data_IF_805800866238
#
_entry.id   IF_805800866238
#
_cell.length_a   1.000
_cell.length_b   1.000
_cell.length_c   1.000
_cell.angle_alpha   90.00
_cell.angle_beta   90.00
_cell.angle_gamma   90.00
#
_symmetry.space_group_name_H-M   'P 1'
#
loop_
_entity.id
_entity.type
_entity.pdbx_description
1 polymer ?
#
# COMPACT_ATOMS: atom_id res chain seq x y z
N UNK A 1 16.13 15.87 -2.73
CA UNK A 1 15.14 14.69 -2.47
C UNK A 1 15.99 13.65 -2.74
N UNK A 2 16.79 13.33 -4.59
CA UNK A 2 17.34 12.04 -4.62
C UNK A 2 18.82 11.90 -3.47
N UNK A 3 19.29 12.67 -3.09
CA UNK A 3 20.44 12.33 -2.16
C UNK A 3 19.67 11.78 -0.91
N UNK A 4 18.38 12.46 -0.94
CA UNK A 4 18.41 11.39 0.97
C UNK A 4 17.89 10.00 0.46
N UNK A 5 17.06 9.49 -0.43
CA UNK A 5 16.10 8.67 -0.93
C UNK A 5 17.65 7.60 -1.47
N UNK A 6 18.61 8.15 -2.02
CA UNK A 6 19.69 6.90 -2.12
C UNK A 6 20.12 6.62 -0.15
N UNK A 7 20.42 7.63 0.35
CA UNK A 7 20.88 7.11 2.02
C UNK A 7 19.71 6.61 2.60
N UNK A 8 18.55 6.42 2.75
CA UNK A 8 17.16 5.69 2.72
C UNK A 8 17.36 4.84 2.31
N UNK A 9 17.06 4.50 1.05
CA UNK A 9 17.52 3.35 0.20
C UNK A 9 18.74 1.92 1.33
N UNK A 10 20.30 2.90 1.27
CA UNK A 10 21.26 2.05 1.99
C UNK A 10 20.88 1.48 3.45
N UNK A 11 20.10 2.57 4.03
CA UNK A 11 20.28 1.98 5.08
C UNK A 11 18.57 1.13 5.08
N UNK A 12 17.58 0.67 4.51
CA UNK A 12 16.69 -0.19 4.15
C UNK A 12 17.32 -1.39 3.94
N UNK A 13 18.29 -1.69 3.12
CA UNK A 13 18.78 -2.34 2.24
C UNK A 13 19.51 -2.89 3.53
N UNK A 14 20.47 -2.00 4.33
CA UNK A 14 20.98 -2.61 5.48
C UNK A 14 20.96 -3.30 6.48
N UNK A 15 19.19 -2.91 7.08
CA UNK A 15 18.48 -3.71 7.68
C UNK A 15 17.98 -4.82 7.69
N UNK A 16 18.33 -6.41 8.17
CA UNK A 16 18.09 -7.35 7.44
C UNK A 16 16.53 -7.60 8.39
N UNK A 17 16.07 -6.99 9.69
CA UNK A 17 14.87 -7.28 9.90
C UNK A 17 13.55 -6.82 8.89
N UNK A 18 13.95 -5.04 8.67
CA UNK A 18 13.05 -4.72 7.76
C UNK A 18 13.02 -5.25 6.46
N UNK A 19 14.31 -5.68 6.03
CA UNK A 19 14.07 -6.44 4.38
C UNK A 19 13.25 -7.74 4.61
N UNK A 20 13.27 -8.65 5.52
CA UNK A 20 12.72 -9.58 5.53
C UNK A 20 11.10 -9.49 6.09
N UNK A 21 10.90 -8.56 6.83
CA UNK A 21 9.11 -8.58 7.24
C UNK A 21 9.20 -7.31 6.18
N UNK A 22 9.24 -6.88 5.69
CA UNK A 22 8.87 -5.80 4.26
C UNK A 22 8.78 -6.19 3.13
N UNK A 23 9.92 -7.28 2.85
CA UNK A 23 10.14 -7.34 1.32
C UNK A 23 10.09 -8.90 1.03
N UNK A 24 10.53 -9.75 1.97
CA UNK A 24 10.31 -11.06 1.99
C UNK A 24 9.24 -11.68 2.07
N UNK A 25 8.73 -11.10 3.18
CA UNK A 25 7.87 -12.11 3.85
C UNK A 25 5.90 -11.18 2.60
N UNK A 26 5.72 -10.28 2.41
CA UNK A 26 4.82 -9.86 1.23
C UNK A 26 5.14 -10.79 0.29
N UNK A 27 6.63 -10.93 -0.53
CA UNK A 27 6.41 -11.21 -1.90
C UNK A 27 6.10 -13.03 -1.22
N UNK A 28 6.43 -13.56 -0.54
CA UNK A 28 6.39 -15.08 0.10
C UNK A 28 4.55 -15.53 0.30
N UNK A 29 4.19 -14.29 0.83
CA UNK A 29 2.51 -14.93 0.91
C UNK A 29 2.35 -14.36 -0.52
N UNK A 30 2.25 -13.68 -1.18
CA UNK A 30 1.89 -12.90 -2.44
C UNK A 30 2.06 -14.27 -3.51
N UNK A 31 3.15 -14.89 -3.99
CA UNK A 31 3.76 -16.36 -4.30
C UNK A 31 2.89 -17.49 -3.75
N UNK A 32 2.52 -17.27 -2.07
CA UNK A 32 1.71 -18.50 -2.09
C UNK A 32 0.41 -18.31 -2.63
N UNK A 33 -0.17 -16.82 -3.01
CA UNK A 33 -1.35 -16.68 -3.29
C UNK A 33 -1.75 -17.43 -5.03
N UNK A 34 -0.55 -17.16 -5.29
CA UNK A 34 -0.34 -17.52 -6.96
C UNK A 34 0.17 -18.83 -7.22
N UNK A 35 0.42 -19.32 -6.20
CA UNK A 35 0.93 -20.96 -6.32
C UNK A 35 -0.51 -21.82 -5.80
N UNK A 36 -1.60 -21.24 -4.60
CA UNK A 36 -2.42 -22.17 -4.96
C UNK A 36 -3.74 -21.14 -5.73
N UNK A 37 -3.39 -21.02 -6.68
CA UNK A 37 -4.54 -20.32 -7.91
C UNK A 37 -5.59 -20.84 -8.13
N UNK A 38 -5.47 -22.11 -8.20
CA UNK A 38 -7.26 -22.74 -8.71
C UNK A 38 -7.61 -22.33 -7.57
N UNK A 39 -7.77 -23.12 -5.91
CA UNK A 39 -8.18 -23.15 -4.84
C UNK A 39 -8.86 -21.48 -4.74
N UNK A 40 -7.96 -20.43 -4.93
CA UNK A 40 -8.28 -19.30 -4.93
C UNK A 40 -9.22 -18.57 -5.72
N UNK A 41 -9.06 -19.27 -7.37
CA UNK A 41 -9.89 -19.05 -8.51
C UNK A 41 -11.72 -19.62 -8.24
N UNK A 42 -11.37 -20.44 -7.39
CA UNK A 42 -12.64 -21.02 -7.29
C UNK A 42 -13.97 -20.35 -6.21
N UNK A 43 -13.21 -19.89 -5.24
CA UNK A 43 -13.73 -19.19 -4.08
C UNK A 43 -14.00 -17.59 -5.01
N UNK A 44 -13.53 -16.94 -5.77
CA UNK A 44 -13.53 -15.76 -6.14
C UNK A 44 -13.29 -15.54 -7.70
N UNK A 45 -12.13 -15.21 -7.93
CA UNK A 45 -11.60 -14.91 -9.28
C UNK A 45 -10.19 -15.06 -9.34
N UNK A 46 -9.47 -15.08 -10.82
CA UNK A 46 -8.37 -14.16 -10.64
C UNK A 46 -8.62 -12.83 -10.53
N UNK A 47 -9.40 -12.22 -10.37
CA UNK A 47 -9.08 -10.45 -10.09
C UNK A 47 -9.02 -10.42 -9.09
N UNK A 48 -9.69 -11.30 -8.26
CA UNK A 48 -9.69 -11.53 -6.39
C UNK A 48 -8.30 -11.71 -6.18
N UNK A 49 -7.59 -12.75 -6.61
CA UNK A 49 -6.28 -13.12 -6.40
C UNK A 49 -5.11 -11.73 -7.06
N UNK A 50 -5.58 -11.46 -7.78
CA UNK A 50 -4.74 -9.61 -8.35
C UNK A 50 -4.81 -8.81 -6.93
N UNK A 51 -5.88 -8.78 -6.55
CA UNK A 51 -6.48 -7.37 -5.44
C UNK A 51 -5.55 -8.26 -4.14
N UNK A 52 -5.55 -9.58 -4.10
CA UNK A 52 -4.89 -10.25 -2.73
C UNK A 52 -3.38 -9.80 -2.59
N UNK A 53 -2.52 -9.52 -3.75
CA UNK A 53 -1.44 -9.79 -4.34
C UNK A 53 -1.16 -7.89 -3.90
N UNK A 54 -2.00 -6.95 -4.20
CA UNK A 54 -1.37 -5.76 -4.34
C UNK A 54 -2.27 -5.03 -2.74
N UNK A 55 -3.10 -5.76 -2.16
CA UNK A 55 -3.13 -5.34 -0.80
C UNK A 55 -2.27 -5.83 0.33
N UNK A 56 -1.71 -6.87 0.01
CA UNK A 56 -0.75 -7.53 1.14
C UNK A 56 0.66 -6.99 0.63
N UNK A 57 1.08 -6.82 -0.70
CA UNK A 57 2.24 -5.74 -0.40
C UNK A 57 2.38 -4.59 -0.24
N UNK A 58 0.70 -3.86 -0.29
CA UNK A 58 0.65 -1.96 -0.07
C UNK A 58 0.67 -2.24 1.51
N UNK A 59 -0.37 -3.15 2.18
CA UNK A 59 -0.28 -3.23 3.77
C UNK A 59 1.40 -3.57 4.40
N UNK A 60 1.88 -4.23 4.15
CA UNK A 60 3.00 -4.93 4.65
C UNK A 60 4.53 -4.48 3.99
N UNK A 61 4.67 -4.17 2.70
CA UNK A 61 5.40 -3.58 2.24
C UNK A 61 5.66 -2.36 2.32
N UNK A 62 4.25 -1.39 1.90
CA UNK A 62 4.49 -0.12 1.93
C UNK A 62 3.86 0.33 2.98
N UNK A 63 2.92 0.71 3.30
CA UNK A 63 2.29 1.18 4.59
C UNK A 63 2.97 0.83 5.86
N UNK A 64 3.26 -0.25 6.34
CA UNK A 64 3.47 -0.87 7.74
C UNK A 64 5.14 -0.34 7.74
N UNK A 65 5.90 -0.58 6.46
CA UNK A 65 7.63 0.44 6.40
C UNK A 65 7.33 1.65 6.57
N UNK A 66 6.39 2.06 5.95
CA UNK A 66 6.12 3.91 5.63
C UNK A 66 5.87 4.35 7.57
N UNK A 67 5.15 3.47 8.28
CA UNK A 67 4.71 3.72 9.68
C UNK A 67 6.55 3.62 10.09
N UNK A 68 6.90 2.65 10.17
CA UNK A 68 8.06 2.30 10.83
C UNK A 68 9.63 3.29 10.38
N UNK A 69 9.54 3.75 8.96
CA UNK A 69 10.56 4.63 8.66
C UNK A 69 10.88 5.61 9.39
N UNK A 70 8.71 6.38 9.03
CA UNK A 70 8.65 7.63 10.05
C UNK A 70 8.95 7.71 11.22
N UNK A 71 8.70 6.94 11.82
CA UNK A 71 8.71 6.45 13.82
C UNK A 71 10.49 6.61 13.82
N UNK A 72 10.82 6.27 13.17
CA UNK A 72 12.64 5.65 13.25
C UNK A 72 13.48 6.93 13.47
N UNK A 73 13.21 7.18 11.93
CA UNK A 73 13.13 8.91 11.73
C UNK A 73 13.69 9.93 12.43
N UNK A 74 11.66 10.37 13.21
CA UNK A 74 11.56 10.99 14.38
C UNK A 74 12.03 10.97 15.55
N UNK A 75 12.16 9.58 15.64
CA UNK A 75 13.61 9.33 16.98
C UNK A 75 14.27 9.32 17.09
N UNK A 76 14.88 8.98 15.91
CA UNK A 76 16.58 9.51 15.56
C UNK A 76 16.93 11.21 15.21
N UNK A 77 16.28 11.88 15.88
CA UNK A 77 16.03 13.30 15.27
C UNK A 77 16.52 13.71 13.85
N UNK A 78 16.12 12.83 13.07
CA UNK A 78 17.12 12.81 11.97
C UNK A 78 16.34 13.82 10.67
N UNK A 79 15.11 13.58 11.00
CA UNK A 79 13.83 14.62 10.50
C UNK A 79 14.40 15.93 10.60
N UNK A 80 14.52 16.40 11.74
CA UNK A 80 15.10 17.47 12.84
C UNK A 80 16.51 18.06 11.74
N UNK A 81 17.09 17.19 12.03
CA UNK A 81 18.74 17.44 11.32
C UNK A 81 18.08 17.92 9.73
N UNK A 82 17.42 17.07 9.05
CA UNK A 82 17.51 17.48 7.96
C UNK A 82 16.77 18.56 7.71
N UNK A 83 15.53 19.43 8.37
CA UNK A 83 15.01 20.64 8.20
C UNK A 83 16.03 21.43 8.66
N UNK A 84 16.86 21.41 9.24
CA UNK A 84 18.14 22.73 8.90
C UNK A 84 19.14 23.00 7.90
N UNK A 85 18.24 21.92 6.66
CA UNK A 85 19.30 22.34 5.42
C UNK A 85 18.79 23.10 4.74
N UNK A 86 18.52 23.23 3.53
CA UNK A 86 18.17 24.22 2.34
C UNK A 86 16.89 23.29 1.64
N UNK A 87 16.78 21.75 2.24
CA UNK A 87 15.43 20.93 1.78
C UNK A 87 14.52 21.50 2.08
N UNK A 88 13.18 21.69 1.09
CA UNK A 88 12.02 21.59 2.18
C UNK A 88 11.05 20.58 2.70
N UNK A 89 9.95 20.99 3.43
CA UNK A 89 9.54 19.43 4.35
C UNK A 89 8.80 18.54 3.72
N UNK A 90 8.09 19.13 2.29
CA UNK A 90 7.77 18.44 1.21
C UNK A 90 8.95 17.37 0.37
N UNK A 91 9.93 17.76 0.26
CA UNK A 91 11.19 17.12 -0.35
C UNK A 91 11.63 16.12 0.76
N UNK A 92 11.89 16.47 1.68
CA UNK A 92 12.08 15.62 3.34
C UNK A 92 11.61 14.26 2.88
N UNK A 93 9.86 14.16 3.49
CA UNK A 93 9.43 13.77 3.03
C UNK A 93 8.95 12.57 1.85
N UNK A 94 9.16 13.44 0.43
CA UNK A 94 8.77 12.63 -0.61
C UNK A 94 10.31 11.71 -1.10
N UNK A 95 11.66 12.74 -0.53
CA UNK A 95 13.25 11.73 -0.43
C UNK A 95 13.01 10.66 1.02
N UNK A 96 12.38 10.55 1.38
CA UNK A 96 12.61 9.73 2.84
C UNK A 96 11.29 8.17 2.71
N UNK A 97 10.26 8.73 1.79
CA UNK A 97 9.46 7.45 1.15
C UNK A 97 9.26 7.58 -0.49
N UNK A 98 10.20 7.92 -0.95
CA UNK A 98 10.55 7.50 -2.01
C UNK A 98 11.38 5.66 -2.56
N UNK A 99 12.05 5.41 -1.72
CA UNK A 99 12.58 4.28 -1.68
C UNK A 99 11.58 3.04 -1.17
N UNK A 100 11.41 3.00 -0.29
CA UNK A 100 9.96 2.32 -0.11
C UNK A 100 8.32 2.06 -0.85
N UNK A 101 8.38 3.04 -1.41
CA UNK A 101 6.89 3.23 -2.49
C UNK A 101 7.79 2.68 -3.84
N UNK A 102 9.15 2.83 -4.24
CA UNK A 102 9.51 2.20 -5.69
C UNK A 102 10.13 0.76 -5.02
N UNK A 103 9.84 0.59 -3.64
CA UNK A 103 9.78 -1.13 -4.09
C UNK A 103 8.44 -1.87 -4.04
N UNK A 104 7.69 -1.14 -3.41
CA UNK A 104 6.22 -1.82 -3.55
C UNK A 104 5.90 -1.85 -4.85
N UNK A 105 6.42 -0.85 -5.67
CA UNK A 105 5.68 -0.61 -6.65
C UNK A 105 6.21 -2.27 -7.71
N UNK A 106 7.47 -2.05 -7.98
CA UNK A 106 8.50 -3.09 -8.20
C UNK A 106 8.29 -4.17 -7.72
N UNK A 107 7.36 -4.69 -6.43
CA UNK A 107 6.80 -5.86 -6.00
C UNK A 107 6.22 -6.35 -6.75
N UNK A 108 4.94 -5.39 -6.51
CA UNK A 108 2.88 -5.68 -7.14
C UNK A 108 3.47 -5.83 -8.59
N UNK A 109 4.73 -5.00 -9.47
CA UNK A 109 4.77 -4.94 -10.88
C UNK A 109 5.44 -6.51 -11.19
N UNK A 110 6.02 -6.91 -10.53
CA UNK A 110 7.22 -8.28 -10.75
C UNK A 110 5.90 -9.58 -10.33
N UNK A 111 5.11 -9.54 -9.43
CA UNK A 111 4.62 -10.54 -8.86
C UNK A 111 3.21 -10.73 -9.87
N UNK A 112 2.40 -9.43 -9.91
CA UNK A 112 1.55 -9.76 -11.32
C UNK A 112 1.80 -9.79 -12.29
N UNK A 113 3.22 -9.40 -13.12
CA UNK A 113 4.00 -9.66 -14.47
C UNK A 113 3.43 -11.50 -14.15
N UNK A 114 4.37 -12.13 -13.33
CA UNK A 114 4.74 -13.38 -13.16
C UNK A 114 2.90 -14.41 -13.37
N UNK A 115 2.00 -13.63 -12.44
CA UNK A 115 0.67 -14.21 -12.60
C UNK A 115 0.27 -13.75 -13.38
N UNK A 116 0.15 -13.12 -14.47
CA UNK A 116 0.19 -12.75 -15.69
C UNK A 116 0.70 -13.73 -16.89
N UNK A 117 1.65 -14.39 -16.56
CA UNK A 117 2.82 -15.15 -17.21
C UNK A 117 1.91 -16.43 -17.24
N UNK A 118 1.39 -16.92 -16.30
CA UNK A 118 0.80 -17.88 -15.49
C UNK A 118 -0.79 -18.45 -15.91
N UNK A 119 -0.96 -17.35 -15.96
CA UNK A 119 -3.03 -17.23 -15.64
C UNK A 119 -3.26 -16.35 -16.88
N UNK A 120 -4.46 -16.25 -17.34
CA UNK A 120 -5.25 -14.98 -18.33
C UNK A 120 -4.88 -13.59 -17.28
N UNK A 121 -4.13 -12.92 -18.22
CA UNK A 121 -3.53 -11.59 -17.98
C UNK A 121 -4.76 -10.48 -17.94
N UNK A 122 -4.39 -9.72 -17.28
CA UNK A 122 -5.49 -8.47 -16.75
C UNK A 122 -6.37 -7.90 -18.56
N UNK A 123 -7.61 -8.20 -17.98
CA UNK A 123 -8.38 -7.76 -19.34
C UNK A 123 -7.95 -6.36 -19.57
N UNK A 124 -7.84 -5.22 -18.77
CA UNK A 124 -7.14 -3.72 -18.98
C UNK A 124 -6.07 -3.84 -17.92
N UNK A 125 -4.85 -3.18 -19.00
CA UNK A 125 -3.47 -2.97 -18.24
C UNK A 125 -3.39 -1.97 -17.76
N UNK A 126 -4.59 -0.82 -18.72
CA UNK A 126 -4.17 0.70 -18.34
C UNK A 126 -5.40 0.61 -17.15
N UNK A 127 -6.21 0.29 -16.80
CA UNK A 127 -6.81 0.42 -15.83
C UNK A 127 -6.39 0.00 -14.16
N UNK A 128 -5.94 -1.45 -14.65
CA UNK A 128 -4.89 -1.93 -13.80
C UNK A 128 -3.55 -1.09 -12.96
N UNK A 129 -3.33 -1.05 -13.68
CA UNK A 129 -2.02 0.15 -13.28
C UNK A 129 -2.46 1.40 -12.27
N UNK A 130 -3.73 2.14 -13.09
CA UNK A 130 -4.31 3.05 -12.30
C UNK A 130 -5.16 2.46 -11.01
N UNK A 131 -5.51 1.55 -11.18
CA UNK A 131 -5.53 0.68 -9.77
C UNK A 131 -4.85 0.63 -8.42
N UNK A 132 -3.66 -0.18 -8.74
CA UNK A 132 -2.46 -0.30 -8.62
C UNK A 132 -1.82 1.33 -7.67
N UNK A 133 -1.63 2.35 -8.78
CA UNK A 133 -1.50 3.61 -8.01
C UNK A 133 -2.30 4.23 -7.54
N UNK A 134 -3.48 4.06 -7.48
CA UNK A 134 -4.53 4.70 -6.59
C UNK A 134 -4.48 3.88 -5.00
N UNK A 135 -4.25 2.29 -4.93
CA UNK A 135 -4.06 2.16 -3.84
C UNK A 135 -2.89 2.24 -3.20
N UNK A 136 -1.60 2.13 -3.86
CA UNK A 136 -0.67 2.52 -3.35
C UNK A 136 -0.66 4.14 -2.50
N UNK A 137 -0.43 5.15 -3.43
CA UNK A 137 -1.32 6.58 -2.97
C UNK A 137 -2.06 6.86 -1.44
N UNK A 138 -3.00 5.27 -1.46
CA UNK A 138 -4.03 5.60 -0.23
C UNK A 138 -3.18 4.74 1.00
N UNK A 139 -2.50 3.93 0.69
CA UNK A 139 -1.54 3.38 1.70
C UNK A 139 -0.57 3.83 2.21
N UNK A 140 0.21 4.24 1.35
CA UNK A 140 1.16 5.40 1.27
C UNK A 140 0.74 6.57 2.41
N UNK A 141 -0.49 7.01 1.97
CA UNK A 141 -1.00 8.56 2.69
C UNK A 141 -1.41 8.12 4.51
N UNK A 142 -2.40 6.82 4.05
CA UNK A 142 -2.50 6.22 5.35
C UNK A 142 -1.41 5.94 6.56
N UNK A 143 -0.02 5.76 6.14
CA UNK A 143 0.99 5.17 6.77
C UNK A 143 2.02 6.45 7.04
N UNK A 144 2.11 7.47 6.31
CA UNK A 144 2.53 8.93 7.01
C UNK A 144 1.13 9.37 7.77
N UNK A 145 -0.18 9.20 7.80
CA UNK A 145 -1.26 9.46 9.01
C UNK A 145 -1.16 8.82 10.69
N UNK A 146 -0.91 7.25 10.31
CA UNK A 146 -0.29 6.26 11.20
C UNK A 146 0.87 6.54 12.34
N UNK A 147 1.90 6.94 11.21
CA UNK A 147 3.05 7.46 12.05
C UNK A 147 3.16 8.82 13.06
N UNK A 148 2.17 9.61 12.20
CA UNK A 148 1.48 10.71 13.32
C UNK A 148 1.65 10.04 14.76
N UNK A 149 1.19 9.53 15.05
CA UNK A 149 0.69 8.74 16.30
C UNK A 149 1.41 7.74 17.08
N UNK A 150 1.92 7.26 16.12
CA UNK A 150 2.98 6.04 16.51
C UNK A 150 4.50 6.17 17.07
N UNK A 151 4.92 5.60 18.36
CA UNK A 151 5.88 6.99 18.93
C UNK A 151 7.22 6.19 18.40
N UNK A 152 7.50 4.62 18.19
CA UNK A 152 8.85 4.17 17.96
C UNK A 152 8.09 3.61 16.73
N UNK A 153 9.45 2.91 16.13
CA UNK A 153 9.50 1.51 15.39
C UNK A 153 9.26 0.43 15.85
N UNK A 154 9.33 0.04 17.15
CA UNK A 154 8.75 -1.26 18.09
C UNK A 154 7.40 -1.21 17.82
N UNK A 155 6.87 -0.08 18.44
CA UNK A 155 5.18 0.71 18.24
C UNK A 155 4.76 0.30 16.85
N UNK A 156 5.48 0.67 16.11
CA UNK A 156 5.07 0.82 14.35
C UNK A 156 3.89 -0.28 14.31
N UNK A 157 4.88 -2.08 14.43
CA UNK A 157 4.65 -2.82 14.19
C UNK A 157 2.90 -3.05 14.76
N UNK A 158 2.78 -2.65 15.86
CA UNK A 158 1.41 -2.89 16.33
C UNK A 158 0.83 -1.64 15.73
N UNK A 159 0.57 -0.40 15.63
CA UNK A 159 -0.01 0.40 15.26
C UNK A 159 -0.47 0.34 14.02
N UNK A 160 0.28 -0.40 12.61
CA UNK A 160 0.07 -1.00 11.83
C UNK A 160 -1.08 -2.23 11.66
N UNK A 161 -0.78 -3.36 12.43
CA UNK A 161 -1.36 -4.25 12.28
C UNK A 161 -3.22 -4.19 12.00
N UNK A 162 -3.59 -3.48 12.57
CA UNK A 162 -5.15 -3.38 12.51
C UNK A 162 -5.54 -2.97 10.97
N UNK A 163 -4.91 -2.20 10.59
CA UNK A 163 -5.07 -1.39 9.26
C UNK A 163 -4.99 -2.35 8.01
N UNK A 164 -3.39 -2.84 8.48
CA UNK A 164 -3.07 -3.88 7.21
C UNK A 164 -3.69 -4.88 7.16
N UNK A 165 -4.40 -5.74 8.23
CA UNK A 165 -5.08 -6.83 8.43
C UNK A 165 -6.40 -6.52 8.20
N UNK A 166 -6.96 -5.36 8.42
CA UNK A 166 -8.64 -4.30 7.91
C UNK A 166 -7.97 -4.88 6.55
N UNK A 167 -7.66 -3.90 5.31
CA UNK A 167 -7.78 -3.49 4.12
C UNK A 167 -7.80 -4.48 3.59
N UNK A 168 -6.53 -5.95 3.68
CA UNK A 168 -6.75 -7.54 3.25
C UNK A 168 -7.75 -8.41 3.60
N UNK A 169 -8.81 -8.08 4.86
CA UNK A 169 -9.88 -8.52 5.13
C UNK A 169 -11.03 -8.00 4.00
N UNK A 170 -10.70 -6.51 4.13
CA UNK A 170 -12.27 -6.11 3.31
C UNK A 170 -11.69 -6.18 2.00
N UNK A 171 -10.33 -6.59 1.56
CA UNK A 171 -10.26 -6.85 -0.33
C UNK A 171 -10.57 -8.39 -0.29
N UNK A 172 -9.97 -9.43 0.42
CA UNK A 172 -11.12 -10.52 0.82
C UNK A 172 -12.34 -10.77 0.64
N UNK A 173 -13.46 -9.87 1.45
CA UNK A 173 -14.56 -9.64 1.12
C UNK A 173 -15.01 -9.72 0.16
N UNK A 174 -14.46 -8.62 -0.50
CA UNK A 174 -15.11 -7.87 -2.16
C UNK A 174 -15.09 -9.01 -2.78
N UNK A 175 -13.17 -9.68 -3.02
CA UNK A 175 -13.20 -10.58 -3.56
C UNK A 175 -13.77 -11.84 -4.15
N UNK A 176 -14.46 -12.07 -3.04
CA UNK A 176 -15.14 -13.56 -2.85
C UNK A 176 -16.63 -13.07 -3.07
N UNK A 177 -17.01 -12.02 -2.32
CA UNK A 177 -18.47 -11.87 -2.38
C UNK A 177 -19.18 -10.98 -3.42
N UNK A 178 -18.19 -10.01 -3.72
CA UNK A 178 -18.90 -9.23 -4.86
C UNK A 178 -19.58 -8.00 -4.14
N UNK A 179 -19.71 -6.63 -4.56
CA UNK A 179 -19.98 -5.47 -4.74
C UNK A 179 -21.83 -5.63 -4.23
N UNK A 180 -22.31 -6.91 -4.92
CA UNK A 180 -23.85 -6.37 -4.64
C UNK A 180 -24.92 -6.21 -3.70
N UNK A 181 -24.05 -6.90 -2.80
CA UNK A 181 -24.64 -6.57 -1.38
C UNK A 181 -23.77 -5.48 -0.58
N UNK A 182 -24.51 -4.94 0.10
CA UNK A 182 -23.77 -3.87 0.63
C UNK A 182 -22.77 -3.05 0.11
N UNK A 183 -23.45 -2.45 -1.12
CA UNK A 183 -22.33 -2.12 -2.00
C UNK A 183 -21.75 -0.99 -1.58
N UNK A 184 -22.20 0.28 -0.94
CA UNK A 184 -22.26 1.42 -0.36
C UNK A 184 -20.80 1.41 1.40
N UNK A 185 -21.78 0.50 1.64
CA UNK A 185 -20.15 -0.02 2.86
C UNK A 185 -18.69 -0.48 2.51
N UNK A 186 -18.94 -1.58 1.39
CA UNK A 186 -17.88 -2.01 0.60
C UNK A 186 -17.15 -0.82 0.03
N UNK A 187 -17.46 -0.35 -1.02
CA UNK A 187 -17.14 0.70 -1.34
C UNK A 187 -16.38 2.27 -0.71
N UNK A 188 -16.88 2.45 0.90
CA UNK A 188 -16.77 3.38 1.52
C UNK A 188 -15.19 2.85 2.63
N UNK A 189 -15.53 1.42 2.45
CA UNK A 189 -14.73 0.77 3.64
C UNK A 189 -13.35 1.27 2.85
N UNK A 190 -11.79 1.31 3.20
CA UNK A 190 -10.62 1.64 3.17
C UNK A 190 -10.19 0.60 2.33
N UNK A 191 -9.45 0.63 0.89
CA UNK A 191 -9.31 -0.28 0.12
C UNK A 191 -10.53 -0.77 -0.77
N UNK A 192 -11.96 -0.33 -0.55
CA UNK A 192 -13.15 -1.02 -0.86
C UNK A 192 -13.41 -1.07 -2.31
N UNK A 193 -13.50 0.14 -2.63
CA UNK A 193 -13.70 0.28 -4.12
C UNK A 193 -12.24 0.36 -4.78
N UNK A 194 -11.13 0.83 -4.23
CA UNK A 194 -9.68 0.12 -5.25
C UNK A 194 -9.58 -1.22 -5.02
N UNK A 195 -10.36 -2.42 -4.06
CA UNK A 195 -10.12 -3.81 -4.68
C UNK A 195 -11.07 -4.00 -5.95
N UNK A 196 -12.25 -3.33 -5.74
CA UNK A 196 -13.23 -3.67 -7.00
C UNK A 196 -12.60 -3.42 -8.01
N UNK A 197 -11.76 -2.10 -8.50
CA UNK A 197 -11.07 -1.70 -9.24
C UNK A 197 -10.19 -2.64 -10.04
N UNK A 198 -9.01 -2.80 -8.94
CA UNK A 198 -8.44 -4.41 -9.10
C UNK A 198 -9.17 -5.32 -9.73
N UNK A 199 -9.92 -6.01 -9.44
CA UNK A 199 -11.05 -7.23 -9.55
C UNK A 199 -11.64 -6.95 -11.36
N UNK A 200 -12.17 -5.49 -11.46
CA UNK A 200 -12.83 -5.52 -12.81
C UNK A 200 -11.72 -5.00 -13.60
N UNK A 201 -10.18 -4.73 -13.26
CA UNK A 201 -9.21 -4.37 -14.43
C UNK A 201 -8.65 -6.20 -14.57
N UNK A 202 -8.73 -6.51 -13.88
CA UNK A 202 -8.33 -8.13 -14.23
C UNK A 202 -9.13 -8.64 -15.30
N UNK A 203 -10.64 -8.81 -14.61
CA UNK A 203 -11.61 -9.90 -15.20
C UNK A 203 -12.30 -9.45 -16.21
N UNK A 204 -12.33 -7.97 -16.40
CA UNK A 204 -12.99 -7.30 -17.35
C UNK A 204 -14.41 -7.25 -17.33
N UNK A 205 -15.17 -7.03 -18.02
CA UNK A 205 -17.19 -7.30 -18.22
C UNK A 205 -18.01 -5.55 -17.51
N UNK A 206 -16.70 -4.92 -17.50
CA UNK A 206 -17.66 -3.76 -17.15
C UNK A 206 -16.80 -2.30 -17.69
N UNK A 207 -17.64 -1.30 -17.83
CA UNK A 207 -17.02 -0.51 -18.78
C UNK A 207 -16.02 0.51 -17.83
N UNK A 208 -15.01 0.79 -18.50
CA UNK A 208 -14.31 1.62 -18.20
C UNK A 208 -14.40 2.81 -17.54
N UNK A 209 -15.22 3.57 -17.74
CA UNK A 209 -15.84 4.92 -17.28
C UNK A 209 -16.48 4.64 -16.10
N UNK A 210 -17.17 3.09 -15.92
CA UNK A 210 -17.94 3.14 -14.33
C UNK A 210 -16.97 2.57 -13.70
N UNK A 211 -15.72 2.14 -14.17
CA UNK A 211 -14.66 1.71 -13.19
C UNK A 211 -13.72 2.72 -12.79
N UNK A 212 -13.93 3.84 -13.42
CA UNK A 212 -12.79 4.93 -13.11
C UNK A 212 -13.79 5.78 -12.16
N UNK A 213 -15.39 5.48 -11.62
CA UNK A 213 -15.85 6.08 -10.99
C UNK A 213 -15.22 5.93 -9.04
N UNK A 214 -15.03 4.13 -9.41
CA UNK A 214 -14.71 3.50 -8.36
C UNK A 214 -13.05 4.36 -7.80
N UNK A 215 -12.50 5.78 -8.39
CA UNK A 215 -11.26 6.06 -7.84
C UNK A 215 -11.62 7.53 -6.85
N UNK A 216 -13.38 7.96 -7.06
CA UNK A 216 -13.88 8.89 -5.80
C UNK A 216 -13.37 8.76 -4.83
N UNK A 217 -13.95 7.50 -3.98
CA UNK A 217 -13.98 6.79 -2.83
C UNK A 217 -12.50 6.59 -2.14
N UNK A 218 -11.73 6.23 -2.98
CA UNK A 218 -10.30 5.94 -3.06
C UNK A 218 -9.36 7.29 -2.91
N UNK A 219 -9.75 8.36 -3.75
CA UNK A 219 -9.34 9.62 -3.82
C UNK A 219 -9.46 10.21 -2.15
N UNK A 220 -11.05 10.44 -1.90
CA UNK A 220 -11.74 10.70 -0.66
C UNK A 220 -10.61 9.88 0.43
N UNK A 221 -10.53 8.94 0.48
CA UNK A 221 -9.38 8.43 1.48
C UNK A 221 -8.10 8.93 1.16
N UNK A 222 -7.56 8.95 0.39
CA UNK A 222 -5.93 10.04 -0.17
C UNK A 222 -6.08 11.14 0.81
N UNK A 223 -6.96 12.21 0.42
CA UNK A 223 -7.12 13.36 0.91
C UNK A 223 -7.58 13.50 2.43
N UNK A 224 -8.24 12.57 3.02
CA UNK A 224 -8.71 12.62 4.44
C UNK A 224 -7.09 11.74 5.16
N UNK A 225 -6.79 11.07 4.77
CA UNK A 225 -5.33 10.08 4.99
C UNK A 225 -4.18 11.69 5.33
N UNK A 226 -4.02 12.62 4.10
CA UNK A 226 -3.17 13.29 4.18
C UNK A 226 -3.52 14.64 5.12
N UNK A 227 -4.67 14.97 5.00
CA UNK A 227 -5.38 16.15 5.92
C UNK A 227 -5.31 15.44 7.89
N UNK A 228 -5.52 14.23 7.90
CA UNK A 228 -4.83 13.57 9.32
C UNK A 228 -3.44 13.50 9.72
N UNK A 229 -2.68 13.17 8.20
CA UNK A 229 -0.98 13.30 8.53
C UNK A 229 -0.72 14.84 8.94
N UNK A 230 -1.13 15.45 7.88
CA UNK A 230 -1.01 17.62 8.01
C UNK A 230 -1.08 17.83 9.64
N UNK A 231 -2.28 17.30 9.94
CA UNK A 231 -2.38 17.66 11.50
C UNK A 231 -2.06 17.09 12.58
N UNK A 232 -2.00 15.55 12.74
CA UNK A 232 -1.03 14.56 13.32
C UNK A 232 0.47 14.52 13.19
N UNK A 233 1.18 15.04 12.11
CA UNK A 233 2.54 14.87 12.03
C UNK A 233 3.10 15.78 12.71
N UNK A 234 4.39 15.11 13.80
CA UNK A 234 5.25 16.54 14.41
C UNK A 234 6.96 15.97 13.96
N UNK A 235 7.41 16.69 13.65
CA UNK A 235 8.80 17.02 13.34
C UNK A 235 9.65 16.36 14.80
N UNK A 236 9.29 16.19 15.97
CA UNK A 236 9.97 15.80 17.90
C UNK A 236 9.26 15.03 17.78
N UNK A 237 10.24 13.94 18.69
CA UNK A 237 9.52 13.01 18.98
C UNK A 237 8.78 13.15 20.19
N UNK A 238 7.89 12.88 20.54
CA UNK A 238 6.64 12.40 21.46
C UNK A 238 7.52 11.75 22.56
N UNK A 239 7.76 12.33 23.83
CA UNK A 239 8.19 11.81 24.74
C UNK A 239 7.13 10.92 25.48
#
# INVERSE_FOLDING_TARGET
>A
MLPIARSELIQLLRNRSVLVTSLIMPMAASAFFINFRDVFAQIGSLGYIAALVVFTIAAFSLYATTVTTVAARRQTLFLKRLRSTAAGDTAILAGLLLPVTTIALVQVALILGVFSAISAGPADVVLLAVAVVATLAMMLALGAATAGITRSPEHAQVTSLPLSLGVVAVASWIGISGTEHLQMVKRLLPGGSATELVVNAWNGGVATVDSLLLLGPTVAWILAAIMLAARMFRWEPRR
#
